data_IF_418470658307
#
_entry.id   IF_418470658307
#
_cell.length_a   1.000
_cell.length_b   1.000
_cell.length_c   1.000
_cell.angle_alpha   90.00
_cell.angle_beta   90.00
_cell.angle_gamma   90.00
#
_symmetry.space_group_name_H-M   'P 1'
#
loop_
_entity.id
_entity.type
_entity.pdbx_description
1 polymer ?
#
# COMPACT_ATOMS: atom_id res chain seq x y z
N UNK A 1 -23.08 -11.35 16.85
CA UNK A 1 -22.05 -10.53 17.00
C UNK A 1 -21.78 -9.34 16.38
N UNK A 2 -21.74 -8.37 16.61
CA UNK A 2 -21.72 -6.84 16.05
C UNK A 2 -20.41 -6.90 15.01
N UNK A 3 -20.71 -6.49 13.59
CA UNK A 3 -19.61 -6.76 12.31
C UNK A 3 -18.38 -5.32 12.68
N UNK A 4 -19.07 -4.36 13.59
CA UNK A 4 -18.83 -3.31 13.83
C UNK A 4 -17.06 -3.55 14.25
N UNK A 5 -17.09 -4.70 15.77
CA UNK A 5 -16.46 -4.96 16.66
C UNK A 5 -15.06 -5.51 16.08
N UNK A 6 -15.32 -6.17 15.11
CA UNK A 6 -14.50 -7.34 14.03
C UNK A 6 -13.13 -6.37 13.25
N UNK A 7 -14.20 -4.90 12.83
CA UNK A 7 -13.16 -4.30 12.07
C UNK A 7 -12.31 -3.13 13.27
N UNK A 8 -13.15 -2.78 14.45
CA UNK A 8 -12.33 -2.18 15.63
C UNK A 8 -10.91 -2.93 16.13
N UNK A 9 -11.06 -4.27 16.26
CA UNK A 9 -10.25 -5.61 16.34
C UNK A 9 -9.47 -5.73 15.70
N UNK A 10 -9.19 -5.07 14.53
CA UNK A 10 -8.17 -4.71 13.34
C UNK A 10 -7.48 -3.83 13.32
N UNK A 11 -8.04 -2.37 13.93
CA UNK A 11 -7.04 -1.24 14.53
C UNK A 11 -6.70 -1.36 15.89
N UNK A 12 -6.73 -2.19 16.70
CA UNK A 12 -6.61 -1.83 17.93
C UNK A 12 -5.52 -3.48 18.18
N UNK A 13 -3.97 -3.47 18.77
CA UNK A 13 -3.37 -4.67 18.89
C UNK A 13 -4.30 -5.80 19.40
N UNK A 14 -3.91 -6.66 19.71
CA UNK A 14 -4.49 -8.07 19.90
C UNK A 14 -4.86 -8.27 21.56
N UNK A 15 -5.76 -7.92 21.62
CA UNK A 15 -6.65 -8.17 23.22
C UNK A 15 -7.94 -8.60 23.66
N UNK A 16 -8.89 -9.09 22.41
CA UNK A 16 -9.69 -9.67 22.58
C UNK A 16 -9.92 -10.44 21.74
N UNK A 17 -10.62 -11.90 22.55
CA UNK A 17 -11.28 -12.74 21.19
C UNK A 17 -11.57 -12.98 20.44
N UNK A 18 -10.61 -12.86 19.35
CA UNK A 18 -11.09 -12.83 17.86
C UNK A 18 -11.01 -14.11 17.32
N UNK A 19 -12.27 -14.59 16.71
CA UNK A 19 -11.69 -15.82 16.08
C UNK A 19 -10.45 -16.11 15.01
N UNK A 20 -9.68 -17.65 15.53
CA UNK A 20 -8.58 -18.01 15.53
C UNK A 20 -8.39 -17.74 13.91
N UNK A 21 -9.60 -17.59 13.09
CA UNK A 21 -9.61 -17.53 11.04
C UNK A 21 -9.55 -15.41 10.98
N UNK A 22 -9.75 -15.11 11.66
CA UNK A 22 -9.58 -13.65 11.14
C UNK A 22 -7.83 -13.46 11.67
N UNK A 23 -7.30 -13.77 13.33
CA UNK A 23 -5.96 -13.74 13.48
C UNK A 23 -5.02 -14.35 11.88
N UNK A 24 -4.80 -15.27 11.90
CA UNK A 24 -4.81 -15.63 10.36
C UNK A 24 -4.96 -14.62 9.48
N UNK A 25 -5.96 -14.44 9.18
CA UNK A 25 -5.57 -13.42 8.26
C UNK A 25 -5.14 -12.21 8.29
N UNK A 26 -5.47 -11.30 9.19
CA UNK A 26 -5.04 -10.50 9.69
C UNK A 26 -2.85 -10.47 9.78
N UNK A 27 -2.77 -11.59 10.21
CA UNK A 27 -1.43 -11.67 10.44
C UNK A 27 -0.65 -11.59 8.83
N UNK A 28 -1.50 -12.58 7.89
CA UNK A 28 -0.86 -12.49 6.33
C UNK A 28 -1.02 -11.21 5.83
N UNK A 29 -2.52 -10.33 6.06
CA UNK A 29 -2.43 -9.17 5.46
C UNK A 29 -1.37 -7.98 5.72
N UNK A 30 -1.42 -7.87 7.49
CA UNK A 30 -0.75 -6.61 7.97
C UNK A 30 0.41 -7.32 9.44
N UNK A 31 0.49 -8.47 9.06
CA UNK A 31 1.53 -9.48 9.96
C UNK A 31 2.77 -9.83 9.12
N UNK A 32 3.25 -10.71 10.21
CA UNK A 32 4.26 -11.34 10.31
C UNK A 32 4.86 -12.23 9.50
N UNK A 33 3.73 -12.87 8.39
CA UNK A 33 3.71 -13.85 7.63
C UNK A 33 2.70 -13.40 5.94
N UNK A 34 3.15 -12.96 5.67
CA UNK A 34 2.64 -11.97 4.30
C UNK A 34 3.21 -12.80 2.69
N UNK A 35 4.16 -13.91 3.33
CA UNK A 35 3.92 -15.14 2.28
C UNK A 35 3.51 -15.97 2.33
N UNK A 36 2.73 -16.32 3.22
CA UNK A 36 1.68 -17.67 3.46
C UNK A 36 0.93 -17.62 2.05
N UNK A 37 0.78 -18.91 1.51
CA UNK A 37 0.26 -19.10 0.59
C UNK A 37 -1.62 -19.45 0.76
N UNK A 38 -2.15 -17.87 -0.12
CA UNK A 38 -3.65 -17.73 -0.27
C UNK A 38 -4.36 -19.57 0.42
N UNK A 39 -3.91 -20.62 -0.32
CA UNK A 39 -4.54 -22.01 -0.43
C UNK A 39 -4.36 -22.32 0.97
N UNK A 40 -3.36 -22.05 2.04
CA UNK A 40 -3.31 -22.51 3.58
C UNK A 40 -4.27 -21.43 4.19
N UNK A 41 -4.83 -20.22 3.84
CA UNK A 41 -6.00 -19.45 4.62
C UNK A 41 -7.25 -20.12 4.86
N UNK A 42 -7.85 -20.38 5.96
CA UNK A 42 -8.91 -20.96 6.08
C UNK A 42 -10.20 -20.57 4.98
N UNK A 43 -11.58 -20.95 5.01
CA UNK A 43 -12.32 -20.53 3.91
C UNK A 43 -13.30 -19.28 5.04
N UNK A 44 -13.33 -18.11 4.11
CA UNK A 44 -13.61 -17.26 4.83
C UNK A 44 -15.05 -17.39 5.19
N UNK A 45 -15.24 -17.24 6.80
CA UNK A 45 -16.35 -17.02 7.72
C UNK A 45 -17.47 -15.89 7.17
N UNK A 46 -16.43 -14.25 6.93
CA UNK A 46 -17.26 -13.05 6.36
C UNK A 46 -16.39 -12.46 5.34
N UNK A 47 -17.52 -10.76 5.34
CA UNK A 47 -16.86 -10.33 4.66
C UNK A 47 -15.39 -9.13 4.83
N UNK A 48 -15.54 -9.24 6.03
CA UNK A 48 -13.97 -8.58 6.65
C UNK A 48 -12.55 -9.74 6.26
N UNK A 49 -12.94 -11.13 6.82
CA UNK A 49 -11.62 -11.78 6.13
C UNK A 49 -11.76 -12.03 5.14
N UNK A 50 -12.56 -12.21 4.03
CA UNK A 50 -12.88 -11.96 2.59
C UNK A 50 -11.84 -10.51 1.93
N UNK A 51 -12.03 -9.70 2.80
CA UNK A 51 -11.29 -8.15 2.18
C UNK A 51 -9.80 -8.82 2.54
N UNK A 52 -9.85 -9.18 3.94
CA UNK A 52 -8.56 -9.25 4.00
C UNK A 52 -7.38 -10.45 3.09
N UNK A 53 -8.35 -11.86 2.86
CA UNK A 53 -7.91 -12.40 1.72
C UNK A 53 -7.10 -12.00 0.04
N UNK A 54 -8.09 -10.94 0.39
CA UNK A 54 -7.73 -9.80 -1.33
C UNK A 54 -6.83 -9.15 -0.92
N UNK A 55 -6.27 -8.76 0.38
CA UNK A 55 -4.93 -7.61 0.63
C UNK A 55 -3.89 -8.41 0.60
N UNK A 56 -3.81 -9.98 0.73
CA UNK A 56 -3.01 -11.09 1.14
C UNK A 56 -2.61 -11.25 -0.70
N UNK A 57 -3.44 -11.88 -1.51
CA UNK A 57 -3.66 -11.72 -2.90
C UNK A 57 -2.69 -11.13 -3.60
N UNK A 58 -3.24 -9.47 -3.32
CA UNK A 58 -2.60 -8.37 -3.97
C UNK A 58 -1.38 -8.33 -3.70
N UNK A 59 -1.03 -8.32 -1.97
CA UNK A 59 0.74 -8.13 -1.57
C UNK A 59 1.42 -9.25 -1.94
N UNK A 60 0.83 -10.42 -2.79
CA UNK A 60 1.69 -11.85 -3.12
C UNK A 60 1.46 -11.28 -4.73
N UNK A 61 1.06 -10.62 -5.48
CA UNK A 61 0.97 -9.95 -6.76
C UNK A 61 -0.05 -11.19 -7.59
N UNK A 62 -1.05 -11.32 -6.96
CA UNK A 62 -2.42 -11.89 -7.29
C UNK A 62 -3.23 -11.41 -7.75
N UNK A 63 -3.06 -10.59 -8.99
CA UNK A 63 -4.14 -9.48 -8.90
C UNK A 63 -5.50 -10.06 -9.80
N UNK A 64 -5.15 -10.84 -10.17
CA UNK A 64 -6.82 -11.16 -11.03
C UNK A 64 -7.31 -12.03 -9.54
N UNK A 65 -6.98 -12.66 -8.88
CA UNK A 65 -7.87 -13.16 -7.51
C UNK A 65 -8.26 -12.45 -6.53
N UNK A 66 -7.29 -11.27 -6.50
CA UNK A 66 -7.63 -10.30 -5.52
C UNK A 66 -8.49 -9.26 -6.24
N UNK A 67 -8.42 -9.56 -7.31
CA UNK A 67 -9.63 -8.51 -8.28
C UNK A 67 -11.02 -8.94 -8.39
N UNK A 68 -11.14 -10.33 -8.40
CA UNK A 68 -12.06 -11.24 -8.22
C UNK A 68 -12.89 -11.49 -6.70
N UNK A 69 -12.33 -10.94 -6.08
CA UNK A 69 -12.23 -11.40 -4.34
C UNK A 69 -13.37 -9.93 -4.58
N UNK A 70 -12.08 -9.06 -4.18
CA UNK A 70 -12.79 -7.37 -4.02
C UNK A 70 -14.53 -7.02 -5.14
N UNK A 71 -14.29 -7.57 -6.30
CA UNK A 71 -15.46 -7.44 -7.16
C UNK A 71 -16.76 -8.03 -6.64
N UNK A 72 -16.57 -9.36 -5.53
CA UNK A 72 -17.53 -9.77 -5.25
C UNK A 72 -17.98 -9.79 -4.04
N UNK A 73 -17.33 -8.86 -3.34
CA UNK A 73 -17.74 -8.09 -2.17
C UNK A 73 -18.17 -6.47 -2.40
N UNK A 74 -18.13 -5.95 -3.41
CA UNK A 74 -18.35 -4.87 -3.71
C UNK A 74 -20.07 -5.20 -4.28
N UNK A 75 -20.04 -6.08 -4.67
CA UNK A 75 -21.59 -6.69 -5.31
C UNK A 75 -22.86 -7.00 -3.80
N UNK A 76 -22.05 -7.03 -2.48
CA UNK A 76 -22.86 -7.42 -1.56
C UNK A 76 -22.64 -6.89 -0.07
N UNK A 77 -21.79 -6.25 0.19
CA UNK A 77 -21.70 -5.10 1.04
C UNK A 77 -22.13 -4.35 1.10
N UNK A 78 -22.75 -3.84 2.14
CA UNK A 78 -23.84 -2.43 2.20
C UNK A 78 -22.94 -1.62 3.32
N UNK A 79 -22.05 -2.00 4.25
CA UNK A 79 -21.78 -1.19 5.28
C UNK A 79 -20.68 0.02 4.76
N UNK A 80 -20.64 0.81 4.75
CA UNK A 80 -19.73 1.86 4.07
C UNK A 80 -18.33 1.93 4.43
N UNK A 81 -18.56 2.03 5.50
CA UNK A 81 -16.65 1.86 6.19
C UNK A 81 -15.72 0.88 5.12
N UNK A 82 -16.26 -0.18 5.72
CA UNK A 82 -16.00 -1.71 4.84
C UNK A 82 -15.28 -1.44 3.08
N UNK A 83 -17.02 -0.90 2.63
CA UNK A 83 -16.77 -0.77 1.27
C UNK A 83 -15.74 0.26 0.92
N UNK A 84 -15.76 1.14 1.48
CA UNK A 84 -14.53 2.35 1.44
C UNK A 84 -13.26 1.46 0.97
N UNK A 85 -13.13 0.46 2.41
CA UNK A 85 -11.30 0.08 2.45
C UNK A 85 -11.36 -1.21 1.36
N UNK A 86 -12.68 -1.58 0.47
CA UNK A 86 -12.51 -2.84 -0.32
C UNK A 86 -12.31 -1.90 -1.79
N UNK A 87 -12.93 -0.53 -1.68
CA UNK A 87 -12.73 0.19 -2.80
C UNK A 87 -11.41 1.11 -3.46
N UNK A 88 -10.92 1.12 -1.84
CA UNK A 88 -9.18 1.49 -1.93
C UNK A 88 -8.30 0.60 -1.96
N UNK A 89 -8.90 -0.73 -1.48
CA UNK A 89 -7.57 -1.86 -1.85
C UNK A 89 -7.58 -1.57 -3.53
N UNK A 90 -8.93 -2.15 -4.15
CA UNK A 90 -8.55 -2.22 -5.39
C UNK A 90 -8.19 -1.16 -6.22
N UNK A 91 -8.09 0.28 -5.51
CA UNK A 91 -7.99 1.32 -5.98
C UNK A 91 -6.06 1.71 -5.97
N UNK A 92 -5.46 0.52 -4.95
CA UNK A 92 -4.34 0.42 -4.82
C UNK A 92 -3.73 -0.51 -5.46
N UNK A 93 -4.22 -1.74 -6.00
CA UNK A 93 -4.10 -2.16 -6.93
C UNK A 93 -3.83 -1.88 -8.39
N UNK A 94 -4.61 -1.00 -8.94
CA UNK A 94 -4.41 -0.07 -9.92
C UNK A 94 -3.27 0.69 -9.76
N UNK A 95 -2.99 1.36 -8.54
CA UNK A 95 -1.87 2.63 -9.01
C UNK A 95 -0.27 1.58 -9.39
N UNK A 96 -0.23 0.25 -8.12
CA UNK A 96 0.78 -0.38 -8.51
C UNK A 96 1.11 -0.79 -9.78
N UNK A 97 0.20 -1.30 -10.67
CA UNK A 97 0.42 -1.17 -12.26
C UNK A 97 0.56 -0.63 -13.12
N UNK A 98 0.15 0.96 -11.76
CA UNK A 98 0.68 2.64 -13.03
C UNK A 98 -0.50 2.91 -13.59
N UNK A 99 -1.79 2.16 -13.54
CA UNK A 99 -3.27 2.61 -13.76
C UNK A 99 -4.24 4.21 -12.26
N UNK A 100 -2.95 5.21 -12.49
CA UNK A 100 -3.45 6.24 -11.59
C UNK A 100 -4.53 6.81 -11.50
N UNK A 101 -4.89 7.26 -12.93
CA UNK A 101 -6.39 7.68 -13.28
C UNK A 101 -7.07 7.25 -12.73
N UNK A 102 -7.44 6.31 -12.76
CA UNK A 102 -8.71 4.72 -12.43
C UNK A 102 -8.45 4.51 -11.21
N UNK A 103 -7.35 4.83 -10.44
CA UNK A 103 -6.99 4.32 -9.28
C UNK A 103 -7.76 5.69 -8.26
N UNK A 104 -7.16 6.91 -8.97
CA UNK A 104 -8.07 7.96 -8.17
C UNK A 104 -9.35 7.96 -8.60
N UNK A 105 -10.34 7.70 -9.42
CA UNK A 105 -11.35 7.28 -9.53
C UNK A 105 -12.43 6.75 -8.39
N UNK A 106 -11.86 5.62 -8.08
CA UNK A 106 -11.98 4.64 -6.88
C UNK A 106 -11.80 5.45 -6.04
N UNK A 107 -10.53 6.31 -5.43
CA UNK A 107 -10.48 6.16 -3.99
C UNK A 107 -11.06 7.43 -3.43
N UNK A 108 -11.61 8.81 -5.19
CA UNK A 108 -12.83 9.36 -5.11
C UNK A 108 -14.09 8.58 -4.25
N UNK A 109 -14.18 7.44 -4.45
CA UNK A 109 -15.69 6.68 -4.53
C UNK A 109 -15.62 6.30 -3.23
N UNK A 110 -14.46 6.18 -2.86
CA UNK A 110 -14.19 5.33 -1.77
C UNK A 110 -14.38 6.38 -0.64
N UNK A 111 -13.90 7.72 -0.47
CA UNK A 111 -13.95 8.87 0.27
C UNK A 111 -15.39 9.21 0.48
N UNK A 112 -16.29 9.24 -0.68
CA UNK A 112 -17.99 9.65 -0.63
C UNK A 112 -18.36 8.89 0.55
N UNK A 113 -17.48 7.75 0.13
CA UNK A 113 -18.93 6.45 1.08
C UNK A 113 -18.76 6.74 2.69
N UNK A 114 -17.58 7.59 2.80
CA UNK A 114 -17.53 7.92 4.35
C UNK A 114 -17.42 9.28 4.93
N UNK A 115 -17.37 10.00 4.14
CA UNK A 115 -17.66 11.46 4.16
C UNK A 115 -19.11 11.74 5.07
N UNK A 116 -19.92 10.85 4.64
CA UNK A 116 -21.56 11.42 5.73
C UNK A 116 -20.70 11.20 6.73
N UNK A 117 -20.47 10.07 7.17
CA UNK A 117 -19.84 9.41 8.69
C UNK A 117 -18.93 10.38 9.45
N UNK A 118 -17.87 10.56 8.65
CA UNK A 118 -17.13 11.89 9.41
C UNK A 118 -17.66 12.67 9.78
N UNK A 119 -18.36 13.48 9.08
CA UNK A 119 -18.77 14.51 9.24
C UNK A 119 -20.07 15.01 10.32
N UNK A 120 -20.29 13.55 10.69
CA UNK A 120 -21.59 13.32 11.87
C UNK A 120 -19.81 12.99 13.25
N UNK A 121 -19.21 12.44 13.07
CA UNK A 121 -18.45 12.00 14.03
C UNK A 121 -17.48 13.17 14.83
N UNK A 122 -17.75 14.41 14.02
CA UNK A 122 -17.23 16.08 14.72
C UNK A 122 -16.11 16.17 15.19
N UNK A 123 -15.04 15.22 14.75
CA UNK A 123 -13.45 15.69 14.54
C UNK A 123 -12.84 14.10 15.28
N UNK A 124 -13.65 13.06 16.01
CA UNK A 124 -13.10 11.84 16.63
C UNK A 124 -13.94 11.14 16.05
N UNK A 125 -13.51 10.73 14.90
CA UNK A 125 -14.27 9.59 14.06
C UNK A 125 -13.56 8.34 14.90
N UNK A 126 -14.34 7.08 15.02
CA UNK A 126 -13.89 5.35 15.29
C UNK A 126 -12.51 5.18 14.50
N UNK A 127 -12.08 4.28 14.96
CA UNK A 127 -10.50 3.59 14.47
C UNK A 127 -10.93 3.43 13.07
N UNK A 128 -12.05 2.53 12.56
CA UNK A 128 -12.28 1.69 11.05
C UNK A 128 -12.39 3.15 10.37
N UNK A 129 -13.63 3.67 10.70
CA UNK A 129 -13.73 4.79 10.11
C UNK A 129 -12.43 6.18 9.50
N UNK A 130 -11.82 6.36 10.51
CA UNK A 130 -10.58 7.13 10.23
C UNK A 130 -9.38 6.22 9.40
N UNK A 131 -8.85 5.00 9.31
CA UNK A 131 -8.67 4.32 8.54
C UNK A 131 -9.37 4.20 6.99
N UNK A 132 -10.01 3.99 6.90
CA UNK A 132 -11.08 3.94 5.52
C UNK A 132 -10.80 5.03 5.02
N UNK A 133 -11.03 6.52 5.99
CA UNK A 133 -10.76 7.78 5.46
C UNK A 133 -9.17 8.26 5.23
N UNK A 134 -8.35 7.80 5.56
CA UNK A 134 -6.70 8.11 5.38
C UNK A 134 -6.60 7.10 4.18
N UNK A 135 -6.72 6.22 4.09
CA UNK A 135 -6.55 5.19 2.86
C UNK A 135 -7.41 5.99 1.76
N UNK A 136 -8.24 6.32 1.69
CA UNK A 136 -8.85 6.98 0.35
C UNK A 136 -8.22 8.28 0.28
N UNK A 137 -7.70 9.35 1.25
CA UNK A 137 -7.21 10.76 0.80
C UNK A 137 -5.70 10.14 0.66
N UNK A 138 -5.10 9.46 1.44
CA UNK A 138 -3.62 8.95 1.14
C UNK A 138 -3.26 8.45 -0.41
N UNK A 139 -4.12 7.85 -1.12
CA UNK A 139 -4.18 6.94 -2.13
C UNK A 139 -4.42 8.43 -3.21
N UNK A 140 -5.59 8.94 -2.84
CA UNK A 140 -5.85 10.07 -3.68
C UNK A 140 -4.36 10.89 -4.21
N UNK A 141 -4.09 11.29 -3.24
CA UNK A 141 -2.72 11.98 -3.05
C UNK A 141 -1.40 11.22 -4.07
N UNK A 142 -1.58 9.98 -3.83
CA UNK A 142 -0.57 8.94 -4.20
C UNK A 142 -0.64 9.32 -5.91
N UNK A 143 -2.03 9.12 -5.94
CA UNK A 143 -2.32 9.22 -7.86
C UNK A 143 -2.31 10.99 -8.18
N UNK A 144 -2.57 11.52 -7.61
CA UNK A 144 -2.15 12.89 -7.79
C UNK A 144 -0.85 13.12 -8.30
N UNK A 145 -0.10 12.26 -7.60
CA UNK A 145 1.57 12.71 -7.39
C UNK A 145 1.87 11.61 -9.10
N UNK A 146 1.46 10.39 -9.11
CA UNK A 146 1.52 9.64 -10.44
C UNK A 146 0.38 9.95 -11.54
N UNK A 147 -0.13 11.15 -11.38
CA UNK A 147 -0.35 11.89 -12.34
C UNK A 147 0.18 13.72 -12.75
N UNK A 148 1.54 13.69 -12.18
CA UNK A 148 2.08 14.96 -12.32
C UNK A 148 1.28 16.55 -11.60
N UNK A 149 0.68 15.75 -10.66
CA UNK A 149 0.21 16.63 -9.88
C UNK A 149 0.57 17.07 -8.05
N UNK A 150 2.10 17.56 -7.99
CA UNK A 150 2.76 16.78 -6.64
C UNK A 150 1.94 18.19 -5.81
N UNK A 151 1.74 19.35 -5.84
CA UNK A 151 0.52 20.50 -5.23
C UNK A 151 -0.40 20.00 -4.76
N UNK A 152 -1.23 19.11 -5.67
CA UNK A 152 -2.24 18.39 -5.32
C UNK A 152 -2.01 17.28 -4.37
N UNK A 153 -0.99 16.41 -4.54
CA UNK A 153 -0.78 15.57 -3.37
C UNK A 153 -0.77 16.35 -2.05
N UNK A 154 0.15 16.70 -2.02
CA UNK A 154 0.35 17.63 -0.87
C UNK A 154 -0.63 18.00 -0.15
N UNK A 155 -2.00 19.01 -0.77
CA UNK A 155 -2.76 19.05 -0.34
C UNK A 155 -3.82 18.10 0.49
N UNK A 156 -3.98 16.96 -0.32
CA UNK A 156 -4.59 15.83 0.09
C UNK A 156 -3.88 15.41 1.43
N UNK A 157 -2.52 15.31 1.19
CA UNK A 157 -1.50 14.67 2.59
C UNK A 157 -2.09 15.85 3.72
N UNK A 158 -2.14 17.29 3.56
CA UNK A 158 -2.81 17.68 4.51
C UNK A 158 -3.79 17.21 5.33
N UNK A 159 -5.08 17.66 4.53
CA UNK A 159 -6.13 17.09 4.71
C UNK A 159 -6.25 15.82 5.53
N UNK A 160 -5.58 14.40 5.20
CA UNK A 160 -5.25 13.30 6.13
C UNK A 160 -4.63 13.91 7.43
N UNK A 161 -3.49 14.74 7.68
CA UNK A 161 -2.81 14.31 9.21
C UNK A 161 -3.90 14.90 10.18
N UNK A 162 -4.82 15.64 10.34
CA UNK A 162 -5.44 16.11 11.45
C UNK A 162 -6.47 14.54 11.89
N UNK A 163 -6.60 13.80 10.90
CA UNK A 163 -7.35 12.16 11.03
C UNK A 163 -5.78 11.16 11.65
N UNK A 164 -4.67 11.48 11.28
CA UNK A 164 -3.54 11.07 12.11
C UNK A 164 -3.49 11.17 13.11
N UNK A 165 -3.31 12.67 13.31
CA UNK A 165 -2.75 13.34 14.98
C UNK A 165 -3.81 12.38 15.98
N UNK A 166 -5.00 12.40 15.94
CA UNK A 166 -5.96 12.34 16.79
C UNK A 166 -5.93 10.60 17.58
N UNK A 167 -5.19 9.72 16.86
CA UNK A 167 -4.32 8.57 17.31
C UNK A 167 -2.98 7.96 17.10
N UNK A 168 -2.54 7.59 17.91
CA UNK A 168 -0.85 7.76 17.64
C UNK A 168 -0.95 5.68 17.04
N UNK A 169 -2.14 4.62 17.23
CA UNK A 169 -2.13 3.20 17.30
C UNK A 169 -2.15 3.45 15.58
N UNK A 170 -2.56 4.02 14.81
CA UNK A 170 -2.81 4.12 13.34
C UNK A 170 -1.69 3.97 12.24
N UNK A 171 -0.90 2.81 12.97
CA UNK A 171 0.46 2.57 12.43
C UNK A 171 0.62 2.58 10.87
N UNK A 172 -0.27 1.96 9.98
CA UNK A 172 -0.49 1.68 8.22
C UNK A 172 -0.51 2.21 8.24
N UNK A 173 -1.54 3.87 8.48
CA UNK A 173 -2.25 4.63 7.62
C UNK A 173 -1.31 5.75 7.91
N UNK A 174 -0.72 6.26 8.66
CA UNK A 174 0.90 6.57 9.29
C UNK A 174 1.89 6.64 8.47
N UNK A 175 2.60 5.28 8.16
CA UNK A 175 3.05 4.43 7.43
C UNK A 175 2.85 4.50 6.02
N UNK A 176 1.81 4.72 5.19
CA UNK A 176 1.54 5.14 4.04
C UNK A 176 1.78 6.53 3.93
N UNK A 177 0.97 7.43 4.75
CA UNK A 177 1.34 9.10 4.68
C UNK A 177 2.64 9.28 4.29
N UNK A 178 3.52 8.63 4.99
CA UNK A 178 4.85 8.95 4.84
C UNK A 178 5.62 8.95 3.76
N UNK A 179 4.96 7.12 3.34
CA UNK A 179 5.16 7.12 1.96
C UNK A 179 5.45 7.97 0.99
N UNK A 180 4.13 8.48 0.87
CA UNK A 180 3.53 9.38 -0.21
C UNK A 180 3.76 10.85 -0.12
N UNK A 181 4.55 11.26 1.22
CA UNK A 181 5.17 12.77 1.44
C UNK A 181 6.85 12.60 0.91
N UNK A 182 7.51 11.13 1.08
CA UNK A 182 8.34 10.91 0.49
C UNK A 182 8.66 11.20 -1.03
N UNK A 183 7.76 10.45 -1.36
CA UNK A 183 7.32 10.26 -3.06
C UNK A 183 7.25 11.92 -3.35
N UNK A 184 6.30 12.47 -2.78
CA UNK A 184 6.24 13.75 -3.32
C UNK A 184 7.25 14.73 -3.14
N UNK A 185 8.13 14.61 -1.97
CA UNK A 185 8.99 15.24 -2.15
C UNK A 185 10.60 14.85 -2.99
N UNK A 186 11.04 13.18 -3.36
CA UNK A 186 11.09 13.10 -4.95
C UNK A 186 11.18 13.39 -5.54
N UNK A 187 9.34 13.87 -6.31
CA UNK A 187 8.97 14.04 -7.50
C UNK A 187 9.88 15.66 -7.74
N UNK A 188 9.52 16.65 -6.45
CA UNK A 188 9.67 17.89 -6.33
C UNK A 188 10.95 18.10 -5.87
N UNK A 189 12.06 18.06 -6.48
CA UNK A 189 13.68 18.05 -6.08
C UNK A 189 13.70 19.67 -5.61
N UNK A 190 14.44 20.09 -4.50
CA UNK A 190 14.37 21.17 -4.75
C UNK A 190 13.13 22.55 -3.83
N UNK A 191 11.92 21.48 -3.72
CA UNK A 191 10.52 22.41 -3.64
C UNK A 191 9.93 22.03 -2.25
N UNK A 192 9.98 22.53 -1.31
CA UNK A 192 9.67 22.34 0.28
C UNK A 192 8.23 22.47 0.19
N UNK A 193 7.16 21.34 -0.76
CA UNK A 193 6.11 21.17 -0.83
C UNK A 193 5.60 20.36 1.15
N UNK A 194 6.31 19.56 0.73
CA UNK A 194 5.90 18.59 2.58
C UNK A 194 6.98 18.92 3.66
N UNK A 195 7.97 19.97 3.96
CA UNK A 195 7.97 20.42 4.95
C UNK A 195 9.48 19.69 5.26
N UNK A 196 9.63 18.49 5.07
CA UNK A 196 10.88 17.70 5.12
C UNK A 196 11.43 17.23 3.64
N UNK A 197 13.06 16.82 3.71
CA UNK A 197 13.66 16.43 2.96
C UNK A 197 12.77 14.63 2.79
N UNK A 198 13.00 14.14 1.52
CA UNK A 198 12.72 12.64 1.74
C UNK A 198 13.42 11.94 2.10
N UNK A 199 14.57 11.95 2.16
CA UNK A 199 15.57 10.93 3.46
C UNK A 199 14.69 10.77 4.50
N UNK A 200 14.47 12.21 5.15
CA UNK A 200 14.03 12.14 6.59
C UNK A 200 12.69 11.47 6.92
N UNK A 201 11.99 11.69 5.49
CA UNK A 201 10.72 11.42 5.20
C UNK A 201 10.41 9.91 5.46
N UNK A 202 11.44 9.61 4.65
CA UNK A 202 11.73 7.76 4.15
C UNK A 202 11.75 7.01 5.94
N UNK A 203 13.19 7.72 6.54
CA UNK A 203 13.42 7.36 7.34
C UNK A 203 12.34 6.86 8.78
N UNK A 204 11.50 8.34 8.91
CA UNK A 204 10.08 7.98 9.68
C UNK A 204 9.12 6.77 9.07
N UNK A 205 9.21 6.65 7.96
CA UNK A 205 8.58 5.47 7.63
C UNK A 205 8.85 4.06 7.86
N UNK A 206 10.42 4.05 7.98
CA UNK A 206 11.28 2.90 8.01
C UNK A 206 10.76 3.09 9.88
N UNK A 207 11.12 3.72 10.89
CA UNK A 207 10.95 3.82 12.07
C UNK A 207 9.50 3.72 12.62
N UNK A 208 8.49 3.87 12.40
CA UNK A 208 6.99 3.18 11.96
C UNK A 208 6.77 2.01 11.90
N UNK A 209 7.02 1.38 10.44
CA UNK A 209 7.42 0.15 10.12
C UNK A 209 7.89 -0.95 10.90
N UNK A 210 9.15 -0.26 11.57
CA UNK A 210 9.98 -1.28 12.27
C UNK A 210 8.76 -1.71 13.67
N UNK A 211 8.29 -0.93 14.48
CA UNK A 211 7.43 -0.47 15.76
C UNK A 211 5.87 -1.35 15.16
N UNK A 212 5.83 -1.65 13.86
CA UNK A 212 4.84 -2.55 13.34
C UNK A 212 4.69 -3.79 13.32
N UNK A 213 3.65 -4.68 13.41
CA UNK A 213 3.86 -6.05 13.09
C UNK A 213 3.89 -6.36 11.60
N UNK A 214 3.67 -5.41 10.68
CA UNK A 214 3.85 -5.86 8.88
C UNK A 214 5.11 -5.81 8.77
N UNK A 215 5.33 -7.27 8.27
CA UNK A 215 7.14 -7.49 7.16
C UNK A 215 6.57 -6.64 6.00
N UNK A 216 5.46 -7.15 5.23
CA UNK A 216 5.53 -6.07 4.08
C UNK A 216 5.74 -4.63 3.84
N UNK A 217 5.25 -3.80 4.72
CA UNK A 217 5.36 -2.33 5.22
C UNK A 217 6.64 -1.95 5.64
N UNK A 218 7.63 -2.73 6.85
CA UNK A 218 8.83 -2.80 6.85
C UNK A 218 9.88 -3.10 5.28
N UNK A 219 9.41 -3.94 4.34
CA UNK A 219 10.15 -4.01 3.33
C UNK A 219 9.78 -2.78 2.40
N UNK A 220 8.44 -2.51 1.79
CA UNK A 220 8.43 -1.43 1.43
C UNK A 220 8.97 0.22 1.99
N UNK A 221 8.92 0.13 3.27
CA UNK A 221 9.73 1.16 3.71
C UNK A 221 11.25 1.57 3.45
N UNK A 222 12.02 0.31 3.36
CA UNK A 222 12.83 0.14 3.38
C UNK A 222 13.42 0.41 1.51
N UNK A 223 12.52 0.02 0.90
CA UNK A 223 12.59 0.32 -0.43
C UNK A 223 12.36 1.99 -0.82
N UNK A 224 11.41 2.43 0.03
CA UNK A 224 11.14 3.77 0.05
C UNK A 224 13.01 4.52 0.63
N UNK A 225 13.49 4.09 1.28
CA UNK A 225 14.73 4.85 2.28
C UNK A 225 15.81 4.50 0.50
N UNK A 226 15.55 3.12 0.27
CA UNK A 226 16.38 2.88 -0.82
C UNK A 226 16.60 3.91 -2.31
N UNK A 227 15.24 4.37 -2.20
CA UNK A 227 15.41 5.60 -3.37
C UNK A 227 15.36 6.74 -2.75
N UNK A 228 14.93 7.05 -1.82
CA UNK A 228 15.67 8.23 -1.35
C UNK A 228 17.01 8.65 -1.15
N UNK A 229 17.35 7.91 -1.05
CA UNK A 229 19.30 7.59 -0.46
C UNK A 229 19.64 7.92 -2.35
N UNK A 230 19.24 7.10 -3.09
CA UNK A 230 19.07 7.54 -4.49
C UNK A 230 19.12 9.12 -5.31
N UNK A 231 17.95 9.47 -4.71
CA UNK A 231 17.19 10.62 -5.12
C UNK A 231 18.53 11.29 -4.74
N UNK A 232 18.89 11.54 -3.25
CA UNK A 232 19.98 12.11 -2.16
C UNK A 232 21.30 11.97 -3.09
N UNK A 233 21.98 11.34 -4.23
CA UNK A 233 22.93 11.01 -4.39
C UNK A 233 24.04 10.10 -4.10
N UNK A 234 23.45 9.10 -2.86
CA UNK A 234 23.78 8.42 -2.24
C UNK A 234 24.15 7.06 -2.75
N UNK A 235 24.29 7.04 -4.08
CA UNK A 235 24.08 5.49 -4.88
C UNK A 235 24.68 4.27 -3.97
N UNK A 236 25.72 4.27 -3.07
CA UNK A 236 26.18 3.23 -2.31
C UNK A 236 25.18 2.65 -1.11
N UNK A 237 24.49 3.47 -0.49
CA UNK A 237 23.43 3.81 0.51
C UNK A 237 22.41 2.81 -0.80
N UNK A 238 22.14 3.50 -1.43
CA UNK A 238 20.84 2.89 -2.17
C UNK A 238 20.86 1.55 -2.68
N UNK A 239 22.30 1.01 -3.59
CA UNK A 239 22.67 -0.36 -3.18
C UNK A 239 22.76 -1.11 -2.75
N UNK A 240 23.36 -0.94 -1.09
CA UNK A 240 23.13 -1.68 0.38
C UNK A 240 21.98 -1.59 0.36
N UNK A 241 20.93 -0.97 0.90
CA UNK A 241 19.74 -1.35 0.66
C UNK A 241 18.79 -1.74 0.05
N UNK A 242 18.74 -1.65 -1.35
CA UNK A 242 17.78 -2.24 -2.51
C UNK A 242 18.14 -3.98 -2.76
N UNK A 243 19.44 -4.00 -2.17
CA UNK A 243 19.83 -6.17 -1.98
C UNK A 243 19.27 -6.34 -0.71
N UNK A 244 19.44 -5.94 0.14
CA UNK A 244 18.62 -6.17 1.39
C UNK A 244 16.82 -6.75 0.94
N UNK A 245 16.61 -5.39 0.32
CA UNK A 245 14.85 -4.98 0.03
C UNK A 245 14.89 -6.67 -1.06
N UNK A 246 15.74 -6.73 -1.96
CA UNK A 246 15.63 -8.09 -3.29
C UNK A 246 15.73 -9.40 -2.10
N UNK A 247 16.23 -9.37 -1.28
CA UNK A 247 16.70 -10.66 0.02
C UNK A 247 15.15 -10.93 0.35
N UNK A 248 14.75 -9.90 1.04
CA UNK A 248 13.38 -9.98 1.90
C UNK A 248 12.56 -9.79 0.92
N UNK A 249 12.23 -9.81 -0.08
CA UNK A 249 11.27 -9.85 -1.17
C UNK A 249 10.88 -11.32 -1.65
N UNK A 250 12.49 -12.13 -1.78
CA UNK A 250 12.45 -13.44 -2.68
C UNK A 250 11.84 -14.25 -1.25
N UNK A 251 12.27 -13.69 -0.04
CA UNK A 251 12.21 -15.08 1.46
C UNK A 251 10.79 -14.80 2.00
N UNK A 252 10.16 -13.19 1.39
CA UNK A 252 7.94 -13.48 1.69
C UNK A 252 7.33 -13.69 0.38
N UNK A 253 7.89 -13.90 -0.77
CA UNK A 253 6.75 -14.10 -1.99
C UNK A 253 6.53 -12.77 -2.31
N UNK A 254 7.43 -11.74 -1.98
CA UNK A 254 6.28 -9.78 -2.50
C UNK A 254 6.41 -9.75 -3.77
N UNK A 255 6.01 -10.85 -4.37
CA UNK A 255 6.46 -10.43 -5.67
C UNK A 255 6.40 -8.66 -6.80
N UNK A 256 5.21 -7.79 -6.51
CA UNK A 256 4.86 -6.34 -6.06
C UNK A 256 6.12 -5.81 -6.28
N UNK A 257 6.89 -5.69 -5.24
CA UNK A 257 7.96 -5.11 -4.24
C UNK A 257 9.02 -6.06 -4.98
N UNK A 258 9.82 -6.61 -5.41
CA UNK A 258 10.39 -7.20 -6.02
C UNK A 258 10.45 -6.78 -7.58
N UNK A 259 9.52 -6.70 -7.80
CA UNK A 259 10.17 -5.92 -9.16
C UNK A 259 9.95 -4.80 -9.30
N UNK A 260 9.50 -3.85 -8.04
CA UNK A 260 9.63 -2.31 -7.76
C UNK A 260 11.25 -1.87 -7.50
N UNK A 261 11.58 -3.02 -6.65
CA UNK A 261 13.14 -3.20 -6.03
C UNK A 261 14.18 -3.49 -7.27
N UNK A 262 14.12 -4.55 -8.40
CA UNK A 262 14.20 -4.46 -9.41
C UNK A 262 14.92 -3.39 -10.25
N UNK A 263 13.80 -2.85 -10.42
CA UNK A 263 13.61 -1.48 -11.31
C UNK A 263 14.62 -0.25 -10.64
N UNK A 264 14.34 -0.22 -9.22
CA UNK A 264 15.52 0.47 -8.75
C UNK A 264 16.74 -0.26 -8.66
N UNK A 265 17.26 -0.77 -8.97
CA UNK A 265 18.52 -1.79 -8.59
C UNK A 265 19.21 -1.40 -10.00
N UNK A 266 18.28 -1.40 -11.07
CA UNK A 266 18.76 -1.31 -12.77
C UNK A 266 19.08 0.31 -12.59
N UNK A 267 18.09 1.19 -12.50
CA UNK A 267 18.49 2.67 -12.02
C UNK A 267 20.07 3.29 -11.11
N UNK A 268 20.02 2.43 -10.31
CA UNK A 268 21.31 2.76 -9.77
C UNK A 268 22.44 1.60 -9.76
N UNK A 269 22.77 0.50 -9.84
CA UNK A 269 23.85 -0.18 -10.82
C UNK A 269 24.08 0.52 -11.92
N UNK A 270 25.54 -0.30 -12.28
CA UNK A 270 26.05 -0.19 -13.31
C UNK A 270 26.67 -1.32 -14.03
N UNK A 271 27.46 -1.59 -15.43
CA UNK A 271 27.28 -2.53 -15.68
C UNK A 271 26.69 -3.73 -16.11
N UNK A 272 27.39 -5.05 -15.38
CA UNK A 272 26.60 -6.57 -15.66
C UNK A 272 25.67 -6.43 -14.31
N UNK A 273 26.12 -5.62 -13.04
CA UNK A 273 24.65 -5.68 -12.12
C UNK A 273 23.41 -5.12 -12.79
N UNK A 274 23.55 -3.80 -13.51
CA UNK A 274 22.50 -3.14 -13.97
C UNK A 274 21.75 -3.97 -14.48
N UNK A 275 22.42 -4.56 -16.08
CA UNK A 275 21.60 -5.83 -17.01
C UNK A 275 21.48 -6.49 -15.77
N UNK A 276 21.46 -7.40 -15.41
CA UNK A 276 21.07 -8.42 -14.36
C UNK A 276 19.81 -8.02 -13.36
N UNK A 277 19.83 -6.94 -12.99
CA UNK A 277 18.43 -5.76 -12.46
C UNK A 277 17.59 -5.71 -13.16
N UNK A 278 17.85 -5.49 -14.56
CA UNK A 278 16.95 -5.25 -15.56
C UNK A 278 15.94 -6.41 -16.26
N UNK A 279 17.26 -7.50 -16.30
CA UNK A 279 16.29 -8.90 -16.65
C UNK A 279 15.72 -9.41 -15.31
N UNK A 280 15.78 -9.38 -14.33
CA UNK A 280 15.10 -9.39 -13.22
C UNK A 280 14.01 -8.77 -13.19
N UNK A 281 14.08 -7.68 -13.39
CA UNK A 281 12.43 -6.74 -13.76
C UNK A 281 11.83 -7.41 -14.49
N UNK A 282 12.40 -7.44 -15.70
CA UNK A 282 11.58 -8.02 -16.51
C UNK A 282 10.96 -9.54 -16.32
N UNK A 283 11.56 -10.50 -16.28
CA UNK A 283 11.15 -11.82 -15.38
C UNK A 283 10.23 -11.73 -14.54
N UNK A 284 10.28 -10.55 -13.58
CA UNK A 284 9.20 -10.54 -12.26
C UNK A 284 8.11 -10.19 -13.05
N UNK A 285 7.99 -8.52 -13.73
CA UNK A 285 7.26 -8.45 -14.38
C UNK A 285 6.27 -9.50 -15.64
N UNK A 286 6.89 -10.47 -16.05
CA UNK A 286 6.28 -11.54 -17.06
C UNK A 286 5.46 -12.51 -15.76
N UNK A 287 6.03 -12.55 -14.99
CA UNK A 287 5.38 -13.37 -13.52
C UNK A 287 4.22 -12.56 -13.00
N UNK A 288 4.61 -11.36 -12.81
CA UNK A 288 3.11 -10.51 -12.24
C UNK A 288 1.91 -10.50 -13.70
N UNK A 289 2.31 -10.47 -14.39
CA UNK A 289 1.62 -10.56 -15.80
C UNK A 289 0.70 -12.01 -15.63
N UNK A 290 1.30 -13.00 -15.37
CA UNK A 290 0.75 -14.78 -15.41
C UNK A 290 -0.05 -14.58 -14.28
N UNK A 291 -0.77 -13.33 -13.42
CA UNK A 291 -1.24 -13.10 -12.20
C UNK A 291 -2.27 -12.59 -12.53
N UNK A 292 -2.33 -11.96 -13.71
CA UNK A 292 -3.27 -10.61 -14.12
C UNK A 292 -2.30 -9.34 -13.31
N UNK A 293 -1.36 -9.22 -13.47
CA UNK A 293 -0.74 -8.10 -12.85
C UNK A 293 0.26 -7.36 -13.87
N UNK A 294 -0.53 -7.10 -14.60
CA UNK A 294 -0.13 -5.81 -16.22
C UNK A 294 0.55 -4.65 -15.84
N UNK A 295 1.85 -4.34 -16.14
CA UNK A 295 2.71 -2.81 -15.49
C UNK A 295 2.16 -2.11 -16.99
N UNK A 296 1.45 -0.70 -16.26
CA UNK A 296 1.68 0.09 -17.64
C UNK A 296 3.09 0.53 -18.25
N UNK A 297 3.23 -0.42 -19.05
CA UNK A 297 4.40 0.42 -19.94
C UNK A 297 4.22 1.59 -20.79
N UNK A 298 4.89 2.47 -21.31
CA UNK A 298 4.46 3.82 -21.27
C UNK A 298 3.91 4.44 -22.99
N UNK A 299 3.72 3.20 -23.82
CA UNK A 299 3.21 3.30 -25.07
C UNK A 299 2.60 2.07 -25.43
N UNK A 300 2.00 0.63 -24.92
CA UNK A 300 0.88 0.28 -25.47
C UNK A 300 -0.27 -0.26 -24.72
N UNK A 301 -1.43 0.50 -24.40
CA UNK A 301 -3.00 -0.65 -24.20
C UNK A 301 -3.32 -1.29 -25.12
N UNK A 302 -2.38 -2.68 -24.94
CA UNK A 302 -3.15 -3.73 -25.57
C UNK A 302 -4.20 -4.61 -24.23
N UNK A 303 -5.32 -4.57 -24.34
CA UNK A 303 -6.22 -5.04 -22.89
C UNK A 303 -6.20 -4.05 -22.11
N UNK A 304 -7.77 -3.26 -21.56
CA UNK A 304 -7.92 -2.73 -20.25
C UNK A 304 -7.76 -4.15 -19.13
N UNK A 305 -7.31 -3.27 -18.25
CA UNK A 305 -7.10 -4.26 -16.78
C UNK A 305 -9.01 -5.12 -16.85
#
# INVERSE_FOLDING_TARGET
>A
MDRVRAVKELCALPGGSADRGNAMFADAAFGSRPGLPAAELPPVADDVEAWLRAVVLGGQGRYAAARTQLRRLRGGVREPVLLSLITSTEASLLRQLGWHAKASALDGRALALVLPQLRRAGGHPDPALAEAVCDALTGLAADALGTDRPTLANRLLKRCQPILDDSPQRWRSRVRWHWVAAETALATPGRDLVGAPAAALADTAVALADAAPSVRHRVKSRLLLAAAAAGAGDLDRSRALAEEVAERTREHHLLPLGWACAMLRSGVAQGSAAVAATAEAAQLAAALATYGGLLRSGNSVLGGP
#
